data_IF_201438848662
#
_entry.id   IF_201438848662
#
_cell.length_a   1.000
_cell.length_b   1.000
_cell.length_c   1.000
_cell.angle_alpha   90.00
_cell.angle_beta   90.00
_cell.angle_gamma   90.00
#
_symmetry.space_group_name_H-M   'P 1'
#
loop_
_entity.id
_entity.type
_entity.pdbx_description
1 polymer ?
#
# COMPACT_ATOMS: atom_id res chain seq x y z
N UNK A 1 3.02 4.43 2.52
CA UNK A 1 2.30 3.04 2.18
C UNK A 1 3.26 2.36 1.11
N UNK A 2 3.39 2.02 0.06
CA UNK A 2 4.17 1.23 -0.33
C UNK A 2 5.94 0.95 -0.32
N UNK A 3 6.46 1.50 0.70
CA UNK A 3 7.99 1.26 1.41
C UNK A 3 7.40 0.36 2.06
N UNK A 4 6.41 1.03 3.05
CA UNK A 4 5.97 -0.47 4.06
C UNK A 4 5.58 -2.08 3.86
N UNK A 5 4.26 -2.02 2.52
CA UNK A 5 4.05 -2.87 1.70
C UNK A 5 5.59 -3.54 1.18
N UNK A 6 6.23 -2.73 1.05
CA UNK A 6 7.85 -3.64 0.46
C UNK A 6 8.38 -3.94 1.68
N UNK A 7 8.67 -3.32 2.80
CA UNK A 7 9.63 -4.02 3.65
C UNK A 7 8.54 -5.11 4.45
N UNK A 8 7.30 -5.66 4.31
CA UNK A 8 6.56 -6.20 5.12
C UNK A 8 6.93 -7.33 3.80
N UNK A 9 6.67 -7.38 2.66
CA UNK A 9 7.12 -8.39 1.74
C UNK A 9 8.02 -8.67 1.80
N UNK A 10 9.45 -8.24 1.83
CA UNK A 10 10.48 -8.38 2.20
C UNK A 10 11.26 -8.99 3.22
N UNK A 11 10.37 -8.95 4.32
CA UNK A 11 10.73 -9.73 5.39
C UNK A 11 9.97 -11.58 5.23
N UNK A 12 9.17 -11.55 4.26
CA UNK A 12 8.85 -12.61 3.63
C UNK A 12 9.63 -13.25 2.51
N UNK A 13 10.66 -12.60 2.19
CA UNK A 13 11.40 -13.10 1.34
C UNK A 13 11.38 -12.81 -0.33
N UNK A 14 10.18 -11.93 -0.31
CA UNK A 14 10.47 -11.46 -2.08
C UNK A 14 11.18 -10.32 -2.28
N UNK A 15 11.65 -9.74 -3.47
CA UNK A 15 12.60 -8.92 -3.73
C UNK A 15 11.76 -8.07 -4.85
N UNK A 16 11.76 -6.81 -4.72
CA UNK A 16 11.23 -5.91 -6.08
C UNK A 16 12.02 -5.63 -7.01
N UNK A 17 11.22 -5.94 -8.05
CA UNK A 17 11.73 -6.18 -9.44
C UNK A 17 11.07 -4.79 -10.26
N UNK A 18 11.95 -4.14 -11.07
CA UNK A 18 11.44 -2.91 -12.13
C UNK A 18 10.75 -3.79 -13.54
N UNK A 19 11.21 -4.95 -13.14
CA UNK A 19 10.90 -5.92 -14.73
C UNK A 19 9.65 -6.12 -14.58
N UNK A 20 8.39 -5.79 -15.12
CA UNK A 20 6.98 -6.25 -15.48
C UNK A 20 7.16 -7.42 -15.46
N UNK A 21 7.62 -8.16 -16.38
CA UNK A 21 8.16 -9.57 -17.16
C UNK A 21 8.06 -10.84 -16.10
N UNK A 22 9.05 -10.51 -15.00
CA UNK A 22 10.11 -11.19 -14.15
C UNK A 22 8.85 -11.11 -12.95
N UNK A 23 7.61 -9.88 -12.69
CA UNK A 23 7.16 -10.07 -11.57
C UNK A 23 6.21 -11.23 -11.32
N UNK A 24 6.62 -12.08 -10.14
CA UNK A 24 4.98 -12.79 -9.33
C UNK A 24 3.71 -12.18 -8.86
N UNK A 25 4.01 -10.77 -8.27
CA UNK A 25 3.09 -10.18 -7.93
C UNK A 25 3.12 -8.66 -7.94
N UNK A 26 2.36 -7.98 -8.37
CA UNK A 26 2.04 -6.86 -9.08
C UNK A 26 0.74 -6.24 -7.95
N UNK A 27 1.24 -5.64 -7.23
CA UNK A 27 0.59 -4.69 -6.01
C UNK A 27 0.20 -3.13 -6.51
N UNK A 28 -0.95 -2.19 -7.00
CA UNK A 28 -1.13 -1.43 -7.43
C UNK A 28 -1.71 -0.41 -5.60
N UNK A 29 -0.77 0.49 -5.35
CA UNK A 29 -1.58 1.52 -4.57
C UNK A 29 -2.02 2.00 -5.24
N UNK A 30 -3.04 2.54 -4.87
CA UNK A 30 -4.56 3.67 -5.26
C UNK A 30 -4.99 4.42 -3.87
N UNK A 31 -5.48 5.07 -4.95
CA UNK A 31 -6.07 6.77 -3.94
C UNK A 31 -7.29 7.15 -4.11
N UNK A 32 -8.34 7.54 -3.41
CA UNK A 32 -9.44 7.81 -3.90
C UNK A 32 -10.20 8.66 -3.73
N UNK A 33 -9.44 9.62 -3.65
CA UNK A 33 -9.68 11.38 -3.40
C UNK A 33 -10.23 11.72 -4.71
N UNK A 34 -9.96 11.20 -5.97
CA UNK A 34 -10.52 11.98 -7.43
C UNK A 34 -10.70 10.44 -8.23
N UNK A 35 -11.81 10.97 -9.09
CA UNK A 35 -12.42 9.92 -9.90
C UNK A 35 -11.44 9.16 -11.12
N UNK A 36 -10.93 10.44 -11.47
CA UNK A 36 -9.26 10.15 -11.97
C UNK A 36 -8.77 8.83 -12.05
N UNK A 37 -8.12 8.44 -11.02
CA UNK A 37 -7.82 7.99 -10.02
C UNK A 37 -7.97 6.28 -10.30
N UNK A 38 -9.42 5.92 -10.31
CA UNK A 38 -10.13 5.02 -10.22
C UNK A 38 -10.12 4.52 -11.75
N UNK A 39 -10.08 5.63 -12.57
CA UNK A 39 -10.16 4.99 -13.99
C UNK A 39 -8.84 5.35 -14.29
N UNK A 40 -7.91 5.30 -13.98
CA UNK A 40 -6.00 5.40 -14.55
C UNK A 40 -6.23 3.83 -13.84
N UNK A 41 -6.59 3.31 -12.51
CA UNK A 41 -6.54 2.15 -12.01
C UNK A 41 -6.75 0.80 -12.89
N UNK A 42 -8.18 0.89 -13.28
CA UNK A 42 -9.00 0.08 -14.11
C UNK A 42 -8.28 -0.14 -15.87
N UNK A 43 -7.90 1.42 -16.11
CA UNK A 43 -6.97 0.92 -16.98
C UNK A 43 -6.04 0.51 -16.66
N UNK A 44 -4.54 0.29 -16.11
CA UNK A 44 -3.84 -0.61 -16.07
C UNK A 44 -3.85 -2.09 -15.59
N UNK A 45 -5.30 -2.20 -14.81
CA UNK A 45 -5.62 -3.29 -14.77
C UNK A 45 -5.72 -4.30 -16.06
N UNK A 46 -6.44 -3.57 -17.21
CA UNK A 46 -6.40 -3.79 -18.74
C UNK A 46 -5.23 -4.59 -18.96
N UNK A 47 -3.84 -3.33 -18.44
CA UNK A 47 -2.56 -3.84 -18.99
C UNK A 47 -2.33 -5.07 -18.76
N UNK A 48 -2.27 -5.18 -17.78
CA UNK A 48 -2.77 -6.78 -16.71
C UNK A 48 -2.91 -7.78 -17.29
N UNK A 49 -4.05 -7.81 -18.18
CA UNK A 49 -4.52 -9.07 -18.17
C UNK A 49 -3.57 -9.69 -19.69
N UNK A 50 -3.05 -8.45 -20.61
CA UNK A 50 -1.71 -9.75 -21.16
C UNK A 50 -0.66 -10.37 -20.27
N UNK A 51 -0.13 -9.92 -19.70
CA UNK A 51 0.75 -10.58 -18.53
C UNK A 51 0.11 -11.43 -18.07
N UNK A 52 -1.22 -11.63 -17.33
CA UNK A 52 -1.71 -12.95 -16.60
C UNK A 52 -2.20 -14.07 -17.55
N UNK A 53 -2.22 -13.71 -18.94
CA UNK A 53 -2.61 -14.66 -20.16
C UNK A 53 -0.81 -15.54 -20.42
N UNK A 54 0.28 -14.92 -20.61
CA UNK A 54 1.25 -15.67 -20.39
C UNK A 54 1.84 -16.16 -19.05
N UNK A 55 1.73 -14.97 -18.02
CA UNK A 55 1.66 -15.96 -16.75
C UNK A 55 0.41 -16.17 -16.18
N UNK A 56 0.10 -17.40 -15.74
CA UNK A 56 -1.11 -17.61 -15.00
C UNK A 56 -1.07 -16.98 -13.69
N UNK A 57 -0.11 -17.78 -12.97
CA UNK A 57 0.47 -17.31 -11.80
C UNK A 57 0.48 -16.45 -11.29
N UNK A 58 0.63 -15.66 -12.08
CA UNK A 58 0.57 -13.52 -11.41
C UNK A 58 -0.29 -13.53 -10.72
N UNK A 59 -0.10 -13.10 -9.10
CA UNK A 59 -0.87 -12.53 -8.39
C UNK A 59 -0.69 -11.07 -8.77
N UNK A 60 -2.16 -10.58 -8.93
CA UNK A 60 -2.72 -8.99 -9.10
C UNK A 60 -3.27 -8.52 -7.93
N UNK A 61 -2.51 -7.43 -7.08
CA UNK A 61 -3.17 -7.09 -5.52
C UNK A 61 -3.86 -5.37 -6.31
N UNK A 62 -4.69 -4.86 -5.31
CA UNK A 62 -4.70 -3.61 -5.33
C UNK A 62 -5.44 -2.77 -3.52
N UNK A 63 -4.56 -2.12 -3.38
CA UNK A 63 -4.03 -1.56 -2.18
C UNK A 63 -4.59 -0.41 -1.67
N UNK A 64 -5.02 0.11 -0.57
CA UNK A 64 -4.94 1.59 -0.32
C UNK A 64 -6.28 2.36 0.07
N UNK A 65 -6.76 3.13 -0.28
CA UNK A 65 -7.89 3.79 0.14
C UNK A 65 -9.05 3.61 -0.91
N UNK A 66 -8.87 2.96 -2.40
CA UNK A 66 -9.63 2.65 -3.05
C UNK A 66 -10.09 1.24 -2.83
N UNK A 67 -9.20 0.22 -2.42
CA UNK A 67 -9.19 -0.95 -2.18
C UNK A 67 -10.32 -0.38 -0.76
N UNK A 68 -10.31 -0.30 0.56
CA UNK A 68 -10.95 0.28 1.25
C UNK A 68 -12.09 0.66 0.93
N UNK A 69 -12.55 1.53 0.11
CA UNK A 69 -13.77 2.13 -0.34
C UNK A 69 -14.42 1.19 -1.39
N UNK A 70 -14.12 0.48 -2.02
CA UNK A 70 -14.98 -0.67 -2.83
C UNK A 70 -14.75 -2.00 -2.19
N UNK A 71 -14.06 -2.28 -1.73
CA UNK A 71 -14.28 -4.03 -0.67
C UNK A 71 -14.28 -4.87 -1.30
N UNK A 72 -15.19 -5.80 -1.10
CA UNK A 72 -14.95 -7.22 -1.77
C UNK A 72 -16.13 -6.90 -3.42
N UNK A 73 -16.80 -5.68 -3.43
CA UNK A 73 -16.99 -5.37 -4.74
C UNK A 73 -16.43 -5.19 -5.94
N UNK A 74 -14.78 -5.01 -5.69
CA UNK A 74 -13.78 -4.78 -6.53
C UNK A 74 -13.12 -5.88 -6.57
N UNK A 75 -13.29 -7.08 -6.25
CA UNK A 75 -13.11 -8.29 -6.48
C UNK A 75 -13.72 -9.04 -7.45
N UNK A 76 -15.47 -8.75 -7.46
CA UNK A 76 -16.50 -8.87 -8.72
C UNK A 76 -16.37 -8.84 -9.42
N UNK A 77 -16.30 -7.35 -9.43
CA UNK A 77 -16.07 -6.17 -11.12
C UNK A 77 -14.63 -6.66 -11.52
N UNK A 78 -13.76 -6.97 -10.79
CA UNK A 78 -12.12 -6.96 -11.64
C UNK A 78 -11.93 -8.45 -11.45
N UNK A 79 -12.06 -8.93 -12.12
CA UNK A 79 -12.25 -10.73 -11.90
C UNK A 79 -10.86 -10.92 -12.26
N UNK A 80 -9.84 -9.87 -12.57
CA UNK A 80 -8.43 -9.70 -12.54
C UNK A 80 -7.17 -10.18 -11.39
N UNK A 81 -8.02 -9.02 -10.04
CA UNK A 81 -7.86 -8.73 -8.89
C UNK A 81 -7.92 -10.44 -8.01
N UNK A 82 -7.03 -10.69 -7.52
CA UNK A 82 -7.32 -11.53 -6.94
C UNK A 82 -7.00 -11.29 -5.01
N UNK A 83 -5.82 -10.15 -4.89
CA UNK A 83 -6.19 -9.38 -3.42
C UNK A 83 -6.49 -7.73 -3.54
N UNK A 84 -7.29 -7.56 -2.36
CA UNK A 84 -7.87 -6.32 -1.88
C UNK A 84 -7.65 -5.76 -0.57
N UNK A 85 -6.99 -5.16 -0.47
CA UNK A 85 -6.07 -4.64 1.04
C UNK A 85 -6.38 -3.22 1.10
N UNK A 86 -6.93 -2.65 2.16
CA UNK A 86 -7.49 -1.54 3.39
C UNK A 86 -5.71 -1.31 3.65
N UNK A 87 -6.05 0.44 3.46
CA UNK A 87 -4.23 1.06 4.25
C UNK A 87 -3.86 0.91 5.61
N UNK A 88 -4.74 0.10 6.50
CA UNK A 88 -4.69 -0.33 7.80
C UNK A 88 -4.32 -2.00 7.74
N UNK A 89 -4.27 -2.81 6.78
CA UNK A 89 -4.38 -4.05 6.59
C UNK A 89 -3.30 -4.63 5.87
N UNK A 90 -2.28 -4.18 5.22
CA UNK A 90 -0.97 -4.31 5.04
C UNK A 90 -0.35 -5.39 5.73
N UNK A 91 -0.13 -5.13 7.15
CA UNK A 91 0.17 -6.58 8.04
C UNK A 91 -0.10 -7.83 7.59
N UNK A 92 -1.71 -8.23 6.90
CA UNK A 92 -2.49 -9.37 6.17
C UNK A 92 -1.68 -9.91 5.06
N UNK A 93 -0.77 -8.66 4.45
CA UNK A 93 -0.35 -8.99 2.87
C UNK A 93 -0.18 -10.60 2.93
N UNK A 94 1.15 -11.24 3.60
CA UNK A 94 1.36 -12.57 3.81
C UNK A 94 0.44 -13.45 3.76
N UNK A 95 -0.62 -13.30 4.77
CA UNK A 95 -1.56 -14.31 4.65
C UNK A 95 -2.94 -14.32 3.66
N UNK A 96 -3.04 -13.22 3.08
CA UNK A 96 -3.74 -12.68 1.63
C UNK A 96 -3.14 -13.56 0.47
N UNK A 97 -2.02 -13.62 0.24
CA UNK A 97 -1.26 -14.08 -0.55
C UNK A 97 -1.22 -15.79 -0.53
N UNK A 98 -0.97 -16.49 0.43
CA UNK A 98 -1.32 -17.87 1.32
C UNK A 98 -2.27 -18.12 1.14
N UNK A 99 -3.52 -17.46 0.94
CA UNK A 99 -4.72 -17.68 0.50
C UNK A 99 -4.83 -18.16 -0.87
N UNK A 100 -4.45 -16.91 -1.81
CA UNK A 100 -4.16 -17.17 -3.24
C UNK A 100 -3.31 -18.14 -3.48
N UNK A 101 -2.66 -18.43 -3.00
CA UNK A 101 -1.99 -19.83 -3.48
C UNK A 101 -2.68 -21.25 -3.46
N UNK A 102 -3.62 -20.89 -3.04
CA UNK A 102 -4.61 -22.11 -2.75
C UNK A 102 -6.52 -22.11 -3.42
N UNK A 103 -5.91 -20.94 -4.44
CA UNK A 103 -6.78 -20.80 -5.59
C UNK A 103 -7.99 -19.67 -5.14
N UNK A 104 -7.67 -19.24 -3.59
CA UNK A 104 -9.09 -18.54 -2.87
C UNK A 104 -8.39 -16.93 -3.17
N UNK A 105 -9.46 -16.08 -3.59
CA UNK A 105 -9.29 -14.81 -3.67
C UNK A 105 -9.18 -14.00 -1.82
N UNK A 106 -8.25 -13.25 -1.57
CA UNK A 106 -7.68 -12.42 -0.35
C UNK A 106 -8.37 -10.95 0.11
N UNK A 107 -9.09 -10.83 0.57
CA UNK A 107 -9.93 -9.13 0.75
C UNK A 107 -9.68 -9.51 2.48
N UNK A 108 -8.70 -7.84 2.96
CA UNK A 108 -8.92 -7.23 4.26
C UNK A 108 -9.38 -5.98 4.10
N UNK A 109 -9.68 -5.59 4.25
CA UNK A 109 -10.46 -4.01 4.38
C UNK A 109 -10.82 -3.23 5.99
N UNK A 110 -10.06 -3.51 6.30
CA UNK A 110 -10.34 -3.35 8.00
C UNK A 110 -9.69 -2.07 8.31
N UNK A 111 -10.15 -1.30 8.91
CA UNK A 111 -9.99 0.23 9.64
C UNK A 111 -9.70 0.01 11.04
N UNK A 112 -8.27 0.16 11.51
CA UNK A 112 -7.85 -0.33 12.60
C UNK A 112 -7.64 1.42 13.53
N UNK A 113 -7.84 1.57 14.86
CA UNK A 113 -8.40 2.24 15.83
C UNK A 113 -6.23 2.84 15.69
N UNK A 114 -5.68 2.07 15.96
CA UNK A 114 -4.39 1.71 16.74
C UNK A 114 -2.90 2.16 15.52
N UNK A 115 -3.15 1.42 14.48
CA UNK A 115 -2.02 0.68 13.48
C UNK A 115 -1.16 2.20 12.67
N UNK A 116 -0.26 2.39 13.06
CA UNK A 116 0.38 3.49 12.49
C UNK A 116 1.67 2.85 11.61
N UNK A 117 1.68 1.59 11.80
CA UNK A 117 3.11 1.28 11.26
C UNK A 117 4.70 1.99 11.59
N UNK A 118 4.18 2.00 12.91
CA UNK A 118 5.58 2.98 13.50
C UNK A 118 7.08 1.81 13.72
N UNK A 119 6.66 0.70 13.52
CA UNK A 119 7.64 -0.41 13.94
C UNK A 119 8.16 -0.74 13.30
N UNK A 120 7.62 -0.73 11.60
CA UNK A 120 8.02 -1.05 10.59
C UNK A 120 8.83 0.11 9.87
N UNK A 121 10.53 -0.28 9.71
CA UNK A 121 11.26 0.78 9.14
C UNK A 121 11.28 0.59 7.60
N UNK A 122 10.83 1.78 6.85
CA UNK A 122 10.01 1.48 5.68
C UNK A 122 11.26 1.50 4.32
N UNK A 123 11.29 0.23 3.83
CA UNK A 123 12.43 0.11 2.46
C UNK A 123 12.01 0.97 1.58
N UNK A 124 13.22 1.88 1.34
CA UNK A 124 12.93 2.89 0.51
C UNK A 124 13.43 2.85 -0.79
N UNK A 125 12.48 2.75 -1.92
CA UNK A 125 12.33 1.81 -3.26
C UNK A 125 12.86 2.92 -3.89
N UNK A 126 12.60 4.12 -4.16
CA UNK A 126 13.68 5.13 -5.10
C UNK A 126 14.14 6.33 -4.52
N UNK A 127 14.69 6.26 -3.55
CA UNK A 127 15.88 6.71 -2.79
C UNK A 127 16.66 7.52 -3.98
N UNK A 128 16.77 8.83 -4.01
CA UNK A 128 17.55 9.47 -4.53
C UNK A 128 18.89 10.07 -3.57
N UNK A 129 18.58 9.43 -2.36
CA UNK A 129 19.84 9.66 -1.43
C UNK A 129 19.58 11.45 -1.29
N UNK A 130 18.90 12.17 -0.98
CA UNK A 130 18.64 13.60 -0.96
C UNK A 130 17.49 13.44 -0.20
N UNK A 131 16.47 13.28 -0.20
CA UNK A 131 14.82 13.14 -0.01
C UNK A 131 14.12 12.03 0.59
N UNK A 132 13.57 11.97 1.58
CA UNK A 132 12.61 10.86 2.14
C UNK A 132 11.57 11.10 3.00
N UNK A 133 10.33 11.00 2.49
CA UNK A 133 9.12 11.17 3.36
C UNK A 133 9.28 10.13 4.27
N UNK A 134 8.53 10.62 6.15
CA UNK A 134 8.53 10.28 7.06
C UNK A 134 6.89 10.29 7.25
N UNK A 135 6.60 9.32 7.76
CA UNK A 135 4.75 9.12 8.01
C UNK A 135 4.67 9.60 8.97
N UNK A 136 4.04 10.40 9.70
CA UNK A 136 3.75 10.98 11.13
C UNK A 136 2.05 10.58 11.50
N UNK A 137 1.40 10.58 11.14
CA UNK A 137 -0.21 10.34 11.38
C UNK A 137 -0.83 9.49 10.10
N UNK A 138 -2.13 9.18 10.50
CA UNK A 138 -2.58 8.41 9.28
C UNK A 138 -4.24 8.78 10.35
N UNK A 139 -5.32 8.95 9.43
CA UNK A 139 -6.54 9.20 9.90
C UNK A 139 -6.61 10.72 9.32
N UNK A 140 -8.27 10.73 9.47
CA UNK A 140 -8.38 12.36 9.76
C UNK A 140 -9.30 12.83 10.62
N UNK A 141 -9.85 13.63 11.62
CA UNK A 141 -10.63 13.10 12.47
C UNK A 141 -11.80 14.86 12.35
N UNK A 142 -11.61 15.67 11.23
CA UNK A 142 -12.17 16.62 10.71
C UNK A 142 -13.80 16.50 9.87
N UNK A 143 -13.97 15.46 9.82
CA UNK A 143 -15.10 14.76 9.21
C UNK A 143 -15.81 16.20 8.12
N UNK A 144 -14.92 17.19 7.05
CA UNK A 144 -15.38 17.63 6.21
C UNK A 144 -16.16 16.83 5.23
N UNK A 145 -17.27 17.48 4.90
CA UNK A 145 -18.55 17.23 3.86
C UNK A 145 -18.06 16.70 2.73
N UNK A 146 -17.17 16.83 1.71
CA UNK A 146 -16.50 16.24 0.78
C UNK A 146 -15.14 15.55 0.75
N UNK A 147 -14.85 14.96 2.07
CA UNK A 147 -14.16 14.41 2.08
C UNK A 147 -14.24 12.70 2.67
N UNK A 148 -13.51 12.37 1.81
CA UNK A 148 -13.33 10.91 2.27
C UNK A 148 -12.44 10.31 3.15
N UNK A 149 -11.05 10.63 3.47
CA UNK A 149 -10.78 10.07 4.08
C UNK A 149 -10.86 9.51 5.61
N UNK A 150 -11.93 10.15 6.15
CA UNK A 150 -12.13 9.42 7.52
C UNK A 150 -12.54 7.96 7.31
N UNK A 151 -13.21 8.15 6.48
CA UNK A 151 -14.01 6.49 5.85
C UNK A 151 -12.73 5.29 4.77
N UNK A 152 -11.75 5.99 4.79
CA UNK A 152 -10.97 5.29 4.00
C UNK A 152 -9.73 5.29 4.44
N UNK A 153 -9.09 5.94 5.81
CA UNK A 153 -8.26 5.94 6.58
C UNK A 153 -8.24 6.25 8.04
N UNK A 154 -10.12 5.85 8.35
CA UNK A 154 -10.04 6.18 9.85
C UNK A 154 -9.96 7.37 10.64
N UNK A 155 -9.99 7.28 11.41
CA UNK A 155 -9.61 8.41 13.02
C UNK A 155 -8.04 8.53 12.62
N UNK A 156 -8.12 9.70 13.15
CA UNK A 156 -6.52 9.99 13.55
C UNK A 156 -5.99 9.66 14.53
N UNK A 157 -4.48 8.98 14.19
CA UNK A 157 -3.60 8.49 14.62
C UNK A 157 -2.33 8.51 14.06
N UNK A 158 -1.77 9.55 15.22
CA UNK A 158 -0.31 10.00 15.43
C UNK A 158 0.84 9.25 15.61
N UNK A 159 1.54 9.04 15.38
CA UNK A 159 3.28 8.65 15.93
C UNK A 159 3.55 9.08 16.83
N UNK A 160 4.31 8.43 17.67
CA UNK A 160 5.32 8.97 18.99
C UNK A 160 6.08 9.82 18.37
N UNK A 161 6.20 10.87 18.93
CA UNK A 161 7.58 11.94 18.32
C UNK A 161 9.06 11.03 18.25
N UNK A 162 8.68 10.19 19.63
CA UNK A 162 10.51 9.26 19.67
C UNK A 162 10.40 8.26 18.31
N UNK A 163 9.62 7.74 18.09
CA UNK A 163 9.26 7.14 16.73
C UNK A 163 9.74 7.70 15.43
N UNK A 164 9.21 8.93 15.49
CA UNK A 164 9.34 9.84 14.40
C UNK A 164 11.02 10.18 14.60
N UNK A 165 11.06 10.62 15.32
CA UNK A 165 12.72 11.39 15.42
C UNK A 165 14.03 10.21 14.94
N UNK A 166 13.87 8.89 15.65
CA UNK A 166 14.52 8.02 15.66
C UNK A 166 14.70 7.58 13.98
N UNK A 167 13.35 7.43 13.35
CA UNK A 167 13.17 7.83 12.03
C UNK A 167 14.08 8.24 10.69
N UNK A 168 13.69 9.87 11.70
CA UNK A 168 14.64 10.80 10.84
C UNK A 168 16.39 10.81 11.14
N UNK A 169 16.78 10.27 12.30
CA UNK A 169 18.07 10.57 12.73
C UNK A 169 18.94 8.94 12.05
N UNK A 170 18.21 7.76 12.23
CA UNK A 170 18.45 6.73 10.67
C UNK A 170 18.45 7.53 9.17
N UNK A 171 17.43 8.22 9.12
CA UNK A 171 18.06 8.42 7.75
C UNK A 171 18.74 9.69 7.64
N UNK A 172 19.35 10.68 8.36
CA UNK A 172 20.16 11.61 8.59
C UNK A 172 21.63 10.77 8.19
N UNK A 173 21.88 9.67 9.29
CA UNK A 173 23.06 9.29 9.05
C UNK A 173 23.92 7.96 7.73
N UNK A 174 22.77 7.53 7.27
CA UNK A 174 22.88 6.96 6.46
C UNK A 174 22.60 7.84 4.40
N UNK A 175 21.88 9.09 4.72
CA UNK A 175 21.82 9.53 3.56
C UNK A 175 22.05 11.02 3.99
N UNK A 176 22.96 11.81 2.84
CA UNK A 176 22.71 13.72 3.02
C UNK A 176 21.74 14.47 3.70
N UNK A 177 22.37 15.39 3.93
CA UNK A 177 21.64 16.00 5.18
C UNK A 177 19.93 16.29 4.23
N UNK A 178 19.11 15.62 5.90
CA UNK A 178 17.72 15.30 5.78
C UNK A 178 16.97 17.10 5.72
N UNK A 179 16.59 17.90 4.51
CA UNK A 179 16.36 19.29 4.34
C UNK A 179 14.60 19.21 4.69
N UNK A 180 14.19 19.59 5.89
CA UNK A 180 12.74 20.11 5.99
C UNK A 180 12.46 21.24 5.24
N UNK A 181 11.56 20.78 4.63
CA UNK A 181 10.18 22.19 4.30
C UNK A 181 8.99 22.20 5.40
N UNK A 182 8.67 23.26 5.22
CA UNK A 182 7.03 23.22 6.41
C UNK A 182 6.32 23.25 5.68
#
# INVERSE_FOLDING_TARGET
>A
DSEIVASILNQEGMVSTRELIQADLILINTCSIREKAEETVRKRLTDFKHLKKEKPDLIVGVLGCMAERLKAKFIEEEKLVDIVVGPDAYRDLPNLLSKVDYGEKGVNVFLSREETYADIAPLRLDSNGVSAFISIMRGCDNMCSFCVVPYTRGRERSRSAYTIIAEAEDLSTTHSPVIFSK
#
